data_IF_078480955250
#
_entry.id   IF_078480955250
#
_cell.length_a   1.000
_cell.length_b   1.000
_cell.length_c   1.000
_cell.angle_alpha   90.00
_cell.angle_beta   90.00
_cell.angle_gamma   90.00
#
_symmetry.space_group_name_H-M   'P 1'
#
loop_
_entity.id
_entity.type
_entity.pdbx_description
1 polymer ?
#
# COMPACT_ATOMS: atom_id res chain seq x y z
N UNK A 1 16.53 3.02 1.57
CA UNK A 1 16.05 2.76 1.17
C UNK A 1 14.84 2.88 1.46
N UNK A 2 13.78 2.86 1.04
CA UNK A 2 12.89 2.91 1.62
C UNK A 2 12.13 2.03 0.46
N UNK A 3 12.16 0.94 0.79
CA UNK A 3 11.81 0.05 -0.34
C UNK A 3 10.31 -0.07 0.34
N UNK A 4 10.26 -0.08 1.28
CA UNK A 4 8.90 -0.41 1.95
C UNK A 4 7.78 0.78 1.77
N UNK A 5 7.37 1.32 1.51
CA UNK A 5 7.20 2.71 1.52
C UNK A 5 5.17 1.82 1.18
N UNK A 6 4.64 3.37 1.47
CA UNK A 6 2.94 2.63 0.84
C UNK A 6 3.00 2.54 -0.49
N UNK A 7 3.58 3.83 -1.61
CA UNK A 7 3.51 2.94 -3.29
C UNK A 7 3.75 2.03 -3.28
N UNK A 8 5.08 1.65 -2.62
CA UNK A 8 5.61 0.11 -3.39
C UNK A 8 4.62 -1.41 -3.01
N UNK A 9 4.08 -0.76 -1.78
CA UNK A 9 3.19 -1.66 -1.47
C UNK A 9 2.26 -1.76 -1.65
N UNK A 10 1.51 -1.05 -2.07
CA UNK A 10 0.49 -0.83 -3.31
C UNK A 10 0.49 -1.71 -4.59
N UNK A 11 2.02 -1.12 -5.01
CA UNK A 11 2.14 -1.70 -6.73
C UNK A 11 2.54 -2.90 -6.52
N UNK A 12 3.00 -3.45 -5.27
CA UNK A 12 3.31 -5.26 -5.40
C UNK A 12 1.59 -5.87 -5.05
N UNK A 13 0.77 -5.56 -4.41
CA UNK A 13 -0.24 -5.92 -4.08
C UNK A 13 -0.87 -5.91 -5.82
N UNK A 14 -0.88 -5.08 -6.50
CA UNK A 14 -1.57 -4.55 -7.66
C UNK A 14 -1.26 -5.90 -8.68
N UNK A 15 -0.09 -6.18 -8.60
CA UNK A 15 0.93 -6.90 -9.57
C UNK A 15 0.37 -8.74 -8.98
N UNK A 16 0.37 -8.83 -7.64
CA UNK A 16 0.55 -9.76 -7.62
C UNK A 16 -1.25 -10.31 -7.92
N UNK A 17 -2.09 -9.30 -7.64
CA UNK A 17 -3.46 -9.43 -8.06
C UNK A 17 -3.81 -9.06 -9.65
N UNK A 18 -2.59 -9.31 -10.53
CA UNK A 18 -2.82 -9.30 -11.83
C UNK A 18 -3.55 -8.39 -12.49
N UNK A 19 -3.90 -6.85 -11.27
CA UNK A 19 -4.71 -5.99 -12.25
C UNK A 19 -3.67 -4.41 -12.66
N UNK A 20 -4.16 -4.31 -13.33
CA UNK A 20 -3.74 -3.00 -14.49
C UNK A 20 -3.76 -1.57 -13.18
N UNK A 21 -3.05 -0.40 -13.90
CA UNK A 21 -3.82 0.85 -12.66
C UNK A 21 -4.70 1.12 -13.23
N UNK A 22 -5.40 1.26 -14.30
CA UNK A 22 -6.88 1.38 -14.47
C UNK A 22 -7.55 0.65 -14.03
N UNK A 23 -7.33 -0.69 -13.40
CA UNK A 23 -8.72 -1.59 -13.33
C UNK A 23 -8.35 -1.47 -11.68
N UNK A 24 -7.18 -0.86 -11.07
CA UNK A 24 -7.47 -0.87 -9.45
C UNK A 24 -8.12 0.44 -9.69
N UNK A 25 -7.83 1.49 -9.99
CA UNK A 25 -8.57 2.81 -9.85
C UNK A 25 -9.71 3.07 -10.79
N UNK A 26 -10.20 1.77 -11.07
CA UNK A 26 -11.70 2.11 -11.57
C UNK A 26 -12.56 2.14 -10.24
N UNK A 27 -13.77 3.67 -10.72
CA UNK A 27 -14.26 3.85 -9.56
C UNK A 27 -13.97 4.60 -8.20
N UNK A 28 -12.72 4.85 -8.00
CA UNK A 28 -11.65 5.08 -6.65
C UNK A 28 -11.52 6.27 -7.12
N UNK A 29 -10.66 6.29 -8.37
CA UNK A 29 -9.49 7.63 -8.44
C UNK A 29 -9.10 7.61 -10.16
N UNK A 30 -7.98 8.25 -10.37
CA UNK A 30 -8.08 8.44 -11.92
C UNK A 30 -6.68 7.35 -11.72
N UNK A 31 -6.14 6.64 -12.89
CA UNK A 31 -4.74 6.08 -12.76
C UNK A 31 -4.06 6.63 -12.69
N UNK A 32 -3.95 7.78 -13.14
CA UNK A 32 -2.76 8.66 -12.97
C UNK A 32 -2.35 9.22 -11.53
N UNK A 33 -3.35 9.37 -10.56
CA UNK A 33 -3.59 9.14 -9.02
C UNK A 33 -2.76 7.81 -8.45
N UNK A 34 -2.99 6.61 -9.40
CA UNK A 34 -2.47 5.49 -9.20
C UNK A 34 -0.83 5.54 -9.34
N UNK A 35 -0.77 5.70 -10.39
CA UNK A 35 0.75 6.24 -11.04
C UNK A 35 1.63 6.72 -9.40
N UNK A 36 0.71 7.93 -9.68
CA UNK A 36 1.38 8.80 -8.54
C UNK A 36 1.85 8.24 -7.01
N UNK A 37 1.12 7.58 -6.53
CA UNK A 37 0.85 7.24 -5.37
C UNK A 37 1.77 5.46 -5.35
N UNK A 38 2.22 5.24 -6.17
CA UNK A 38 3.10 3.82 -6.29
C UNK A 38 3.93 4.40 -6.39
N UNK A 39 4.49 5.47 -7.28
CA UNK A 39 6.18 6.26 -7.05
C UNK A 39 5.93 7.10 -6.25
N UNK A 40 5.34 6.87 -5.29
CA UNK A 40 5.52 7.54 -3.81
C UNK A 40 5.42 9.73 -3.85
N UNK A 41 4.79 9.71 -5.56
CA UNK A 41 4.69 11.49 -5.74
C UNK A 41 3.21 11.85 -4.86
N UNK A 42 2.36 10.81 -4.46
CA UNK A 42 1.23 11.28 -3.85
C UNK A 42 0.69 10.53 -2.51
N UNK A 43 0.60 10.81 -1.59
CA UNK A 43 -0.64 10.16 -0.74
C UNK A 43 -2.01 9.83 -0.95
N UNK A 44 -2.34 8.80 -0.79
CA UNK A 44 -3.97 8.81 -1.12
C UNK A 44 -4.11 8.72 0.19
N UNK A 45 -5.89 9.43 0.24
CA UNK A 45 -6.76 9.97 1.28
C UNK A 45 -7.04 8.23 2.05
N UNK A 46 -7.48 8.69 3.61
CA UNK A 46 -7.45 7.47 3.86
C UNK A 46 -8.83 6.71 3.24
N UNK A 47 -10.04 7.21 2.67
CA UNK A 47 -11.12 6.74 1.72
C UNK A 47 -10.67 5.97 1.15
N UNK A 48 -9.31 6.97 0.37
CA UNK A 48 -9.45 6.16 -1.33
C UNK A 48 -8.13 4.87 -1.03
N UNK A 49 -7.45 5.13 0.10
CA UNK A 49 -6.56 3.53 0.69
C UNK A 49 -7.64 2.75 1.22
N UNK A 50 -8.46 3.10 1.47
CA UNK A 50 -9.55 1.93 2.13
C UNK A 50 -10.31 0.88 1.03
N UNK A 51 -10.48 1.99 -0.08
CA UNK A 51 -10.93 1.73 -1.28
C UNK A 51 -10.01 0.67 -2.08
N UNK A 52 -8.44 1.43 -2.42
CA UNK A 52 -7.72 0.27 -3.10
C UNK A 52 -7.60 -1.10 -2.55
N UNK A 53 -7.49 -0.53 -1.20
CA UNK A 53 -7.10 -2.12 -0.48
C UNK A 53 -8.65 -3.54 -0.45
N UNK A 54 -9.32 -3.02 -0.52
CA UNK A 54 -10.53 -3.37 -0.65
C UNK A 54 -10.64 -4.20 -2.24
N UNK A 55 -10.32 -3.57 -2.94
CA UNK A 55 -9.96 -3.95 -4.03
C UNK A 55 -9.02 -5.19 -4.25
N UNK A 56 -7.67 -4.82 -3.78
CA UNK A 56 -6.57 -5.28 -3.77
C UNK A 56 -6.79 -7.01 -3.02
N UNK A 57 -7.78 -6.86 -2.10
CA UNK A 57 -8.37 -8.12 -1.32
C UNK A 57 -7.49 -7.91 0.30
N UNK A 58 -7.25 -6.61 0.59
CA UNK A 58 -6.08 -6.30 1.56
C UNK A 58 -6.75 -5.64 2.23
N UNK A 59 -6.93 -5.97 3.92
CA UNK A 59 -7.63 -4.86 4.64
C UNK A 59 -6.36 -3.66 5.17
N UNK A 60 -6.65 -2.78 5.62
CA UNK A 60 -6.18 -1.95 6.46
C UNK A 60 -4.99 -2.30 7.63
N UNK A 61 -5.55 -2.92 8.43
CA UNK A 61 -5.07 -4.04 9.12
C UNK A 61 -3.92 -5.02 8.37
N UNK A 62 -4.05 -5.40 7.68
CA UNK A 62 -3.23 -6.55 6.78
C UNK A 62 -1.85 -5.62 6.55
N UNK A 63 -2.13 -4.57 6.07
CA UNK A 63 -1.40 -3.60 5.07
C UNK A 63 -0.66 -3.21 6.51
N UNK A 64 -1.14 -2.80 7.20
CA UNK A 64 -0.07 -2.44 8.73
C UNK A 64 0.61 -3.61 8.93
N UNK A 65 0.80 -4.67 9.31
CA UNK A 65 1.28 -5.40 9.33
C UNK A 65 2.17 -6.09 8.38
N UNK A 66 2.27 -5.85 7.55
CA UNK A 66 2.64 -6.21 6.11
C UNK A 66 4.01 -4.64 6.31
N UNK A 67 3.80 -3.56 6.37
CA UNK A 67 4.36 -2.20 6.71
C UNK A 67 5.02 -2.71 8.02
N UNK A 68 4.76 -3.04 8.65
CA UNK A 68 5.97 -2.95 10.09
C UNK A 68 6.64 -4.28 9.85
N UNK A 69 6.24 -5.49 9.79
CA UNK A 69 7.34 -6.08 9.32
C UNK A 69 8.30 -6.37 8.32
N UNK A 70 8.18 -5.57 7.32
CA UNK A 70 8.81 -5.04 6.54
C UNK A 70 9.95 -3.74 6.86
N UNK A 71 9.49 -2.75 7.86
CA UNK A 71 10.33 -1.85 7.96
C UNK A 71 10.82 -1.83 9.25
N UNK A 72 10.34 -2.63 10.63
CA UNK A 72 11.15 -1.85 11.54
C UNK A 72 11.04 -3.59 12.45
N UNK A 73 11.63 -4.47 11.39
CA UNK A 73 11.29 -5.61 11.69
C UNK A 73 12.47 -5.40 13.17
N UNK A 74 13.65 -5.09 13.17
CA UNK A 74 14.51 -5.06 14.52
C UNK A 74 13.91 -3.73 15.54
N UNK A 75 13.70 -2.69 14.74
CA UNK A 75 13.51 -1.70 15.70
C UNK A 75 12.25 -1.66 16.66
N UNK A 76 11.05 -2.48 15.98
CA UNK A 76 9.54 -2.76 16.30
C UNK A 76 10.10 -3.62 17.51
N UNK A 77 11.02 -4.35 18.01
CA UNK A 77 11.08 -6.21 18.14
C UNK A 77 11.45 -5.26 19.65
N UNK A 78 12.34 -4.51 19.39
CA UNK A 78 12.93 -3.90 20.37
C UNK A 78 12.27 -3.27 21.49
N UNK A 79 11.75 -2.52 21.17
CA UNK A 79 10.53 -1.88 21.58
C UNK A 79 9.65 -3.02 22.29
N UNK A 80 8.88 -3.60 21.64
CA UNK A 80 8.15 -4.61 22.25
C UNK A 80 8.67 -5.44 23.25
N UNK A 81 10.29 -5.55 23.19
CA UNK A 81 10.58 -6.08 24.34
C UNK A 81 10.93 -5.36 25.33
N UNK A 82 10.52 -4.31 25.46
CA UNK A 82 10.86 -3.25 26.41
C UNK A 82 9.98 -3.25 27.62
#
# INVERSE_FOLDING_TARGET
MEKNTLGEIIHHLRKKAGLTQEALADGICSPVSISRIENGKQMPSGKVLEQLLARLGTSTYQLCNIYYENECQSSLRQTLDE
#
